data_IF_055595845779
#
_entry.id   IF_055595845779
#
_cell.length_a   1.000
_cell.length_b   1.000
_cell.length_c   1.000
_cell.angle_alpha   90.00
_cell.angle_beta   90.00
_cell.angle_gamma   90.00
#
_symmetry.space_group_name_H-M   'P 1'
#
loop_
_entity.id
_entity.type
_entity.pdbx_description
1 polymer ?
#
# COMPACT_ATOMS: atom_id res chain seq x y z
N UNK A 1 7.48 40.70 -11.74
CA UNK A 1 8.90 39.83 -11.80
C UNK A 1 9.30 39.88 -10.04
N UNK A 2 9.50 41.36 -10.17
CA UNK A 2 10.58 41.93 -8.81
C UNK A 2 9.86 40.90 -7.20
N UNK A 3 8.35 41.14 -7.29
CA UNK A 3 7.93 40.61 -6.26
C UNK A 3 7.45 38.92 -6.05
N UNK A 4 7.47 38.32 -7.10
CA UNK A 4 7.31 36.58 -7.29
C UNK A 4 8.55 36.48 -6.50
N UNK A 5 9.86 37.20 -6.69
CA UNK A 5 10.98 36.48 -6.34
C UNK A 5 11.40 36.76 -4.89
N UNK A 6 10.79 37.98 -4.69
CA UNK A 6 10.51 38.31 -2.79
C UNK A 6 9.67 37.39 -1.95
N UNK A 7 8.88 37.03 -3.42
CA UNK A 7 7.98 35.66 -1.93
C UNK A 7 8.41 34.30 -2.11
N UNK A 8 9.54 34.22 -3.29
CA UNK A 8 10.15 32.58 -3.49
C UNK A 8 11.18 33.03 -2.15
N UNK A 9 12.09 34.00 -2.21
CA UNK A 9 12.95 34.51 -0.86
C UNK A 9 12.68 34.12 0.43
N UNK A 10 11.27 34.61 0.30
CA UNK A 10 10.77 34.48 2.03
C UNK A 10 10.17 32.79 2.07
N UNK A 11 9.69 32.13 0.82
CA UNK A 11 9.24 30.53 0.88
C UNK A 11 10.58 29.94 1.30
N UNK A 12 11.71 29.85 0.63
CA UNK A 12 13.13 30.10 1.05
C UNK A 12 13.87 30.09 2.45
N UNK A 13 13.21 31.51 3.11
CA UNK A 13 13.70 31.38 4.27
C UNK A 13 13.07 30.87 5.46
N UNK A 14 11.84 29.69 4.73
CA UNK A 14 11.19 29.31 5.83
C UNK A 14 10.93 27.63 4.99
N UNK A 15 11.80 27.54 4.46
CA UNK A 15 11.89 25.87 3.81
C UNK A 15 11.45 25.05 4.89
N UNK A 16 11.26 24.99 5.55
CA UNK A 16 10.56 23.74 6.83
C UNK A 16 9.08 24.09 6.37
N UNK A 17 8.30 25.25 6.52
CA UNK A 17 6.60 25.78 6.01
C UNK A 17 6.36 24.75 4.81
N UNK A 18 7.59 25.56 4.08
CA UNK A 18 7.15 25.09 2.56
C UNK A 18 6.79 23.55 2.35
N UNK A 19 7.95 22.74 2.77
CA UNK A 19 8.24 21.44 2.82
C UNK A 19 7.27 20.87 3.50
N UNK A 20 6.62 21.26 4.85
CA UNK A 20 5.21 20.81 5.66
C UNK A 20 4.16 20.87 4.90
N UNK A 21 4.22 22.29 4.18
CA UNK A 21 2.95 22.67 3.58
C UNK A 21 2.84 21.29 2.59
N UNK A 22 3.86 21.43 1.66
CA UNK A 22 3.57 20.44 0.29
C UNK A 22 3.66 18.74 1.09
N UNK A 23 3.84 17.92 1.79
CA UNK A 23 3.85 16.94 2.26
C UNK A 23 2.63 16.89 2.92
N UNK A 24 1.67 18.30 3.60
CA UNK A 24 0.59 18.02 3.69
C UNK A 24 -0.38 18.11 2.11
N UNK A 25 -0.35 18.73 1.57
CA UNK A 25 -0.77 18.40 0.14
C UNK A 25 -0.68 17.46 -1.16
N UNK A 26 0.32 16.29 -0.70
CA UNK A 26 0.84 15.12 -1.07
C UNK A 26 -0.22 14.43 -0.66
N UNK A 27 -0.30 14.16 0.91
CA UNK A 27 -1.18 13.09 1.69
C UNK A 27 -2.72 13.55 1.25
N UNK A 28 -3.11 14.99 1.47
CA UNK A 28 -4.30 15.46 1.00
C UNK A 28 -4.83 14.57 -0.64
N UNK A 29 -3.81 14.67 -1.29
CA UNK A 29 -3.77 14.75 -2.98
C UNK A 29 -3.73 12.90 -2.58
N UNK A 30 -3.29 12.36 -1.81
CA UNK A 30 -3.19 10.72 -2.15
C UNK A 30 -4.56 10.17 -1.91
N UNK A 31 -5.30 11.15 -0.90
CA UNK A 31 -6.48 10.39 -0.10
C UNK A 31 -7.93 10.73 -1.40
N UNK A 32 -7.31 11.86 -2.51
CA UNK A 32 -8.17 12.01 -3.49
C UNK A 32 -7.89 11.16 -4.55
N UNK A 33 -6.59 10.65 -4.55
CA UNK A 33 -6.13 9.87 -5.91
C UNK A 33 -6.57 8.27 -5.81
N UNK A 34 -6.39 7.90 -4.45
CA UNK A 34 -7.29 6.50 -4.24
C UNK A 34 -8.65 6.34 -4.34
N UNK A 35 -9.42 7.68 -3.98
CA UNK A 35 -10.58 7.34 -4.25
C UNK A 35 -11.41 7.58 -5.81
N UNK A 36 -10.54 8.15 -6.69
CA UNK A 36 -10.76 8.16 -7.79
C UNK A 36 -10.04 6.95 -8.74
N UNK A 37 -9.38 6.00 -8.06
CA UNK A 37 -8.87 4.47 -8.67
C UNK A 37 -9.81 3.38 -8.23
N UNK A 38 -10.37 3.14 -9.46
CA UNK A 38 -11.48 2.32 -9.61
C UNK A 38 -10.93 0.71 -9.61
N UNK A 39 -11.18 0.03 -8.80
CA UNK A 39 -10.20 -1.34 -8.47
C UNK A 39 -10.37 -1.90 -8.95
N UNK A 40 -10.92 -2.31 -10.87
CA UNK A 40 -11.52 -3.23 -11.84
C UNK A 40 -10.22 -4.43 -11.43
N UNK A 41 -10.52 -5.57 -11.01
CA UNK A 41 -9.81 -6.84 -10.56
C UNK A 41 -9.99 -7.52 -12.06
N UNK A 42 -8.93 -8.13 -12.83
CA UNK A 42 -8.87 -9.03 -13.72
C UNK A 42 -9.65 -10.25 -13.82
N UNK A 43 -9.33 -10.85 -13.02
CA UNK A 43 -10.01 -11.98 -12.43
C UNK A 43 -9.53 -13.41 -13.57
N UNK A 44 -8.10 -13.29 -13.66
CA UNK A 44 -7.33 -14.19 -14.45
C UNK A 44 -6.39 -14.66 -13.05
N UNK A 45 -6.26 -16.39 -13.19
CA UNK A 45 -5.61 -16.84 -11.85
C UNK A 45 -3.98 -16.14 -11.54
N UNK A 46 -3.41 -16.17 -13.14
CA UNK A 46 -2.21 -15.22 -13.15
C UNK A 46 -2.17 -14.30 -12.95
N UNK A 47 -2.59 -13.14 -13.40
CA UNK A 47 -2.86 -11.80 -13.42
C UNK A 47 -3.31 -11.35 -12.08
N UNK A 48 -4.25 -11.73 -11.50
CA UNK A 48 -4.68 -11.35 -10.62
C UNK A 48 -3.50 -10.82 -8.90
N UNK A 49 -2.67 -11.42 -8.65
CA UNK A 49 -1.60 -11.45 -7.93
C UNK A 49 -1.03 -10.10 -8.29
N UNK A 50 0.09 -10.11 -9.53
CA UNK A 50 0.34 -9.27 -9.81
C UNK A 50 -0.30 -7.50 -10.23
N UNK A 51 -1.62 -7.83 -10.43
CA UNK A 51 -2.28 -6.36 -10.60
C UNK A 51 -2.47 -6.12 -9.41
N UNK A 52 -3.19 -6.87 -7.94
CA UNK A 52 -3.27 -6.30 -7.07
C UNK A 52 -2.41 -6.09 -5.64
N UNK A 53 -0.96 -6.36 -6.22
CA UNK A 53 -0.19 -5.95 -5.81
C UNK A 53 0.59 -4.71 -6.76
N UNK A 54 0.46 -4.63 -7.45
CA UNK A 54 1.24 -3.50 -8.43
C UNK A 54 0.08 -2.42 -8.06
N UNK A 55 -1.47 -2.00 -8.13
CA UNK A 55 -2.18 -1.15 -7.48
C UNK A 55 -1.79 -0.83 -5.96
N UNK A 56 -0.91 -1.84 -4.87
CA UNK A 56 -0.78 -1.83 -3.37
C UNK A 56 0.76 -1.17 -3.55
N UNK A 57 1.58 -1.51 -4.57
CA UNK A 57 2.98 -1.04 -4.54
C UNK A 57 3.59 -0.04 -5.21
N UNK A 58 2.92 0.13 -6.59
CA UNK A 58 3.68 1.00 -7.71
C UNK A 58 2.81 2.35 -7.22
N UNK A 59 2.02 2.76 -7.18
CA UNK A 59 1.53 4.50 -6.43
C UNK A 59 1.93 4.86 -5.07
N UNK A 60 2.50 4.08 -4.23
CA UNK A 60 3.40 4.42 -2.92
C UNK A 60 4.69 4.57 -3.54
N UNK A 61 5.34 3.94 -4.51
CA UNK A 61 6.54 4.01 -4.70
C UNK A 61 6.21 5.55 -5.96
N UNK A 62 5.92 6.03 -6.80
CA UNK A 62 5.70 6.98 -7.23
C UNK A 62 5.16 8.09 -6.22
N UNK A 63 4.37 7.94 -4.74
CA UNK A 63 4.29 9.23 -4.52
C UNK A 63 5.61 9.32 -3.79
N UNK A 64 6.47 8.10 -2.95
CA UNK A 64 7.79 8.25 -2.81
C UNK A 64 8.27 9.14 -3.26
N UNK A 65 8.82 8.83 -4.84
CA UNK A 65 9.89 9.66 -5.49
C UNK A 65 9.38 10.86 -5.76
N UNK A 66 8.01 11.07 -6.24
CA UNK A 66 7.77 12.17 -5.76
C UNK A 66 8.09 13.03 -4.84
N UNK A 67 7.34 12.99 -3.39
CA UNK A 67 8.25 13.21 -2.17
C UNK A 67 9.58 13.59 -2.24
N UNK A 68 10.33 12.79 -2.74
CA UNK A 68 11.83 13.05 -2.74
C UNK A 68 12.17 13.87 -3.56
N UNK A 69 11.64 13.59 -4.99
CA UNK A 69 12.25 14.97 -6.27
C UNK A 69 11.81 16.19 -5.14
N UNK A 70 10.57 16.56 -4.62
CA UNK A 70 9.81 17.62 -4.74
C UNK A 70 10.28 18.54 -3.07
N UNK A 71 11.23 17.60 -2.21
CA UNK A 71 12.20 18.26 -1.33
C UNK A 71 13.37 18.57 -1.71
N UNK A 72 13.57 20.17 -1.76
CA UNK A 72 15.04 20.61 -1.71
C UNK A 72 16.26 19.64 -1.00
N UNK A 73 15.87 19.73 0.12
CA UNK A 73 16.96 19.43 1.09
C UNK A 73 17.33 17.83 0.91
N UNK A 74 16.55 16.86 0.26
CA UNK A 74 16.60 15.59 0.09
C UNK A 74 17.66 15.34 -0.76
N UNK A 75 17.63 16.40 -2.06
CA UNK A 75 18.88 16.23 -3.43
C UNK A 75 20.45 16.53 -2.46
N UNK A 76 19.96 17.73 -1.58
CA UNK A 76 21.38 18.29 -0.77
C UNK A 76 22.19 16.55 0.17
N UNK A 77 21.04 16.50 0.55
CA UNK A 77 21.23 14.84 1.49
C UNK A 77 22.36 13.66 0.82
N UNK A 78 21.52 13.75 -0.49
CA UNK A 78 21.72 12.55 -1.48
C UNK A 78 23.06 13.15 -2.13
N UNK A 79 23.54 14.28 -2.03
CA UNK A 79 24.59 14.69 -2.84
C UNK A 79 25.81 14.32 -2.03
N UNK A 80 25.84 14.83 -0.46
CA UNK A 80 26.52 14.92 0.37
C UNK A 80 26.74 12.76 0.84
N UNK A 81 25.89 12.25 0.70
CA UNK A 81 25.73 10.99 0.85
C UNK A 81 27.12 10.66 -0.45
N UNK A 82 26.54 10.43 -1.19
CA UNK A 82 27.92 10.71 -2.72
C UNK A 82 29.00 11.09 -2.53
N UNK A 83 29.30 11.67 -2.09
CA UNK A 83 30.78 12.49 -1.47
C UNK A 83 31.49 11.23 -1.35
N UNK A 84 32.75 10.83 -1.27
CA UNK A 84 33.41 10.41 -0.95
C UNK A 84 34.11 10.68 0.83
N UNK A 85 34.58 9.70 1.34
CA UNK A 85 34.51 9.58 2.84
C UNK A 85 35.37 10.32 3.06
N UNK A 86 36.06 10.66 2.81
CA UNK A 86 37.35 12.16 2.90
C UNK A 86 36.78 13.94 2.31
N UNK A 87 35.71 14.22 1.71
CA UNK A 87 35.28 15.11 1.20
C UNK A 87 33.89 15.34 1.76
N UNK A 88 33.40 15.15 2.49
CA UNK A 88 32.10 15.17 3.02
C UNK A 88 32.13 16.36 4.13
N UNK A 89 31.75 17.45 4.11
CA UNK A 89 31.86 19.00 4.35
C UNK A 89 31.04 18.60 6.36
N UNK A 90 30.03 17.66 5.87
CA UNK A 90 29.20 17.57 7.50
C UNK A 90 29.17 16.45 7.81
N UNK A 91 29.15 15.77 9.78
CA UNK A 91 29.55 15.28 10.46
C UNK A 91 28.66 13.84 9.75
N UNK A 92 29.16 12.84 9.97
CA UNK A 92 28.57 11.68 9.30
C UNK A 92 26.59 11.04 10.10
N UNK A 93 26.80 12.10 11.74
CA UNK A 93 25.76 11.98 12.52
C UNK A 93 24.33 13.05 12.10
N UNK A 94 25.19 14.10 11.12
CA UNK A 94 24.35 14.91 10.74
C UNK A 94 23.52 14.74 9.60
N UNK A 95 24.51 14.29 8.44
CA UNK A 95 23.83 13.66 7.56
C UNK A 95 22.94 12.51 7.28
N UNK A 96 22.80 11.73 8.59
CA UNK A 96 21.82 10.46 8.69
C UNK A 96 20.50 11.15 9.14
N UNK A 97 20.96 12.54 10.44
CA UNK A 97 19.41 13.09 10.40
C UNK A 97 18.66 13.57 9.57
N UNK A 98 19.81 14.32 8.40
CA UNK A 98 19.21 14.98 6.88
C UNK A 98 18.50 13.96 6.63
N UNK A 99 19.21 12.88 6.16
CA UNK A 99 18.63 11.64 5.53
C UNK A 99 17.33 11.09 6.21
N UNK A 100 17.11 11.07 7.46
CA UNK A 100 15.92 10.34 8.48
C UNK A 100 14.83 11.45 8.24
N UNK A 101 14.94 12.68 8.55
CA UNK A 101 14.17 13.68 8.04
C UNK A 101 13.64 13.73 7.17
N UNK A 102 14.88 13.80 5.60
CA UNK A 102 13.63 13.36 4.52
C UNK A 102 12.88 12.31 4.13
N UNK A 103 13.49 11.17 4.71
CA UNK A 103 12.53 9.83 4.41
C UNK A 103 11.39 9.90 5.07
N UNK A 104 11.26 10.33 6.70
CA UNK A 104 10.15 10.30 7.49
C UNK A 104 8.77 11.22 6.48
N UNK A 105 9.54 12.72 5.92
CA UNK A 105 8.48 13.26 5.49
C UNK A 105 8.09 12.60 3.99
N UNK A 106 8.84 12.13 3.14
CA UNK A 106 8.66 11.21 2.02
C UNK A 106 7.76 10.36 1.79
N UNK A 107 7.69 9.76 3.35
CA UNK A 107 6.81 8.35 3.76
C UNK A 107 5.70 8.76 3.80
N UNK A 108 5.09 9.58 3.71
CA UNK A 108 3.79 10.20 4.69
C UNK A 108 2.75 9.85 3.76
N UNK A 109 2.56 10.22 2.66
CA UNK A 109 2.06 10.13 1.40
C UNK A 109 1.97 8.56 1.32
N UNK A 110 2.88 7.59 0.88
CA UNK A 110 3.28 6.29 0.60
C UNK A 110 2.43 5.74 1.66
N UNK A 111 2.49 5.80 2.82
CA UNK A 111 2.43 5.32 3.57
C UNK A 111 0.83 5.10 4.03
N UNK A 112 -0.24 6.99 3.79
CA UNK A 112 -1.42 6.71 4.04
C UNK A 112 -2.36 6.05 2.55
N UNK A 113 -1.04 5.78 1.52
CA UNK A 113 -1.68 5.14 0.34
C UNK A 113 -1.95 3.25 0.71
N UNK A 114 -1.16 3.43 1.16
CA UNK A 114 -1.14 1.68 1.71
C UNK A 114 -2.39 1.44 2.69
N UNK A 115 -2.13 2.34 3.87
CA UNK A 115 -3.26 1.95 4.98
C UNK A 115 -4.91 2.21 4.35
N UNK A 116 -5.18 3.30 3.41
CA UNK A 116 -6.36 3.04 2.54
C UNK A 116 -6.69 2.04 1.36
N UNK A 117 -5.83 1.73 0.83
CA UNK A 117 -5.79 0.12 0.21
C UNK A 117 -5.97 -1.30 1.33
N UNK A 118 -5.57 -0.96 2.05
CA UNK A 118 -5.68 -1.89 3.33
C UNK A 118 -7.06 -2.06 3.92
N UNK A 119 -7.15 -0.74 4.13
CA UNK A 119 -9.00 -0.77 5.17
C UNK A 119 -9.80 -0.94 3.94
N UNK A 120 -9.79 -0.94 2.63
CA UNK A 120 -10.37 -1.35 1.65
C UNK A 120 -10.68 -2.45 1.35
N UNK A 121 -9.36 -3.33 1.17
CA UNK A 121 -9.39 -4.27 0.89
C UNK A 121 -9.58 -5.44 -0.29
N UNK A 122 -9.57 -4.26 -1.22
CA UNK A 122 -10.05 -4.73 -2.62
C UNK A 122 -8.50 -5.09 -3.41
N UNK A 123 -7.67 -4.51 -3.14
CA UNK A 123 -6.21 -4.84 -3.82
C UNK A 123 -5.53 -6.43 -3.09
N UNK A 124 -6.19 -6.74 -1.92
CA UNK A 124 -5.35 -7.54 -0.79
C UNK A 124 -6.55 -8.68 -1.17
N UNK A 125 -8.10 -9.05 -1.33
CA UNK A 125 -9.05 -9.67 -2.25
C UNK A 125 -8.25 -10.41 -3.56
N UNK A 126 -8.28 -9.07 -4.33
CA UNK A 126 -7.28 -9.38 -6.02
C UNK A 126 -6.49 -9.96 -5.58
N UNK A 127 -5.37 -9.58 -4.47
CA UNK A 127 -3.79 -10.22 -5.14
C UNK A 127 -4.26 -11.91 -4.68
N UNK A 128 -4.52 -12.45 -2.89
CA UNK A 128 -4.72 -13.31 -2.37
C UNK A 128 -5.87 -14.50 -2.69
N UNK A 129 -6.60 -13.67 -3.66
CA UNK A 129 -7.93 -14.76 -3.74
C UNK A 129 -7.49 -16.14 -4.45
N UNK A 130 -6.88 -16.35 -5.29
CA UNK A 130 -6.07 -17.57 -5.84
C UNK A 130 -5.36 -18.45 -4.91
N UNK A 131 -4.77 -17.85 -3.60
CA UNK A 131 -3.75 -18.43 -3.01
C UNK A 131 -4.08 -18.99 -1.56
N UNK A 132 -5.31 -18.55 -1.48
CA UNK A 132 -6.34 -19.31 -0.40
C UNK A 132 -6.02 -20.72 0.34
N UNK A 133 -5.73 -20.86 1.72
CA UNK A 133 -5.82 -22.50 1.87
C UNK A 133 -7.31 -23.47 1.92
N UNK A 134 -7.55 -24.11 0.62
CA UNK A 134 -9.00 -25.05 0.51
C UNK A 134 -8.96 -25.19 1.67
N UNK A 135 -8.25 -26.30 2.80
CA UNK A 135 -8.88 -27.03 4.11
C UNK A 135 -9.90 -25.68 4.93
N UNK A 136 -9.63 -24.80 4.79
CA UNK A 136 -10.40 -23.83 5.44
C UNK A 136 -11.61 -23.38 5.22
N UNK A 137 -12.25 -24.19 4.03
CA UNK A 137 -13.49 -23.52 3.34
C UNK A 137 -13.79 -25.20 2.83
N UNK A 138 -15.08 -25.45 4.00
CA UNK A 138 -15.32 -27.38 3.18
C UNK A 138 -15.73 -27.28 1.43
N UNK A 139 -16.35 -25.96 1.34
CA UNK A 139 -16.85 -26.14 -0.30
C UNK A 139 -16.03 -26.31 -1.37
N UNK A 140 -14.59 -25.92 -0.69
CA UNK A 140 -13.60 -25.19 -1.91
C UNK A 140 -13.14 -26.88 -1.89
N UNK A 141 -12.52 -27.81 -0.63
CA UNK A 141 -12.29 -28.95 -0.20
C UNK A 141 -12.49 -30.18 -1.36
N UNK A 142 -14.59 -30.13 -1.52
CA UNK A 142 -14.64 -30.67 -2.54
C UNK A 142 -14.48 -30.44 -4.47
N UNK A 143 -13.78 -29.79 -4.41
CA UNK A 143 -13.77 -29.22 -5.66
C UNK A 143 -12.62 -29.96 -6.17
N UNK A 144 -12.62 -30.28 -7.67
CA UNK A 144 -11.48 -30.21 -8.45
C UNK A 144 -10.29 -29.25 -8.16
N UNK A 145 -8.86 -29.48 -8.63
CA UNK A 145 -7.67 -28.17 -8.45
C UNK A 145 -8.63 -27.00 -9.09
N UNK A 146 -8.41 -27.90 -10.62
CA UNK A 146 -9.04 -26.70 -11.92
C UNK A 146 -10.40 -26.07 -11.41
N UNK A 147 -11.03 -26.16 -11.08
CA UNK A 147 -12.49 -25.85 -10.58
C UNK A 147 -11.88 -24.89 -9.51
N UNK A 148 -11.45 -25.70 -8.11
CA UNK A 148 -11.10 -24.54 -7.45
C UNK A 148 -10.06 -23.10 -7.73
N UNK A 149 -9.45 -23.42 -8.73
CA UNK A 149 -8.19 -22.29 -9.11
C UNK A 149 -9.21 -21.25 -9.63
N UNK A 150 -10.11 -21.47 -10.66
CA UNK A 150 -10.90 -20.99 -11.47
C UNK A 150 -11.99 -20.27 -10.53
N UNK A 151 -12.55 -20.88 -9.50
CA UNK A 151 -13.33 -20.46 -9.03
C UNK A 151 -12.56 -18.82 -8.10
N UNK A 152 -11.44 -19.60 -7.32
CA UNK A 152 -10.53 -18.78 -6.73
C UNK A 152 -10.64 -17.40 -7.24
N UNK A 153 -9.93 -17.22 -8.57
CA UNK A 153 -9.63 -16.28 -9.31
C UNK A 153 -10.98 -15.58 -9.71
N UNK A 154 -12.31 -15.77 -9.38
CA UNK A 154 -13.28 -15.21 -9.56
C UNK A 154 -13.77 -14.45 -8.46
N UNK A 155 -13.32 -14.72 -7.20
CA UNK A 155 -13.72 -14.48 -6.30
C UNK A 155 -13.75 -13.04 -5.57
N UNK A 156 -13.01 -12.52 -6.47
CA UNK A 156 -13.03 -10.63 -6.13
C UNK A 156 -13.76 -9.92 -7.12
N UNK A 157 -14.84 -10.82 -8.10
CA UNK A 157 -15.36 -10.60 -9.77
C UNK A 157 -17.17 -10.55 -8.74
N UNK A 158 -17.62 -10.06 -8.52
CA UNK A 158 -18.92 -10.09 -8.03
C UNK A 158 -19.89 -10.24 -8.70
N UNK A 159 -20.33 -9.83 -9.91
CA UNK A 159 -20.84 -9.89 -11.14
C UNK A 159 -20.34 -11.71 -11.80
N UNK A 160 -19.67 -12.33 -11.56
CA UNK A 160 -19.47 -13.87 -12.50
C UNK A 160 -20.39 -14.99 -12.04
N UNK A 161 -21.44 -15.26 -12.75
CA UNK A 161 -21.97 -15.95 -12.90
C UNK A 161 -21.54 -17.81 -11.68
N UNK A 162 -20.00 -17.92 -11.82
CA UNK A 162 -20.02 -19.02 -11.15
C UNK A 162 -19.77 -18.75 -9.70
N UNK A 163 -19.56 -17.29 -9.62
CA UNK A 163 -19.47 -17.07 -7.94
C UNK A 163 -20.53 -15.96 -7.48
N UNK A 164 -21.23 -15.34 -7.83
CA UNK A 164 -22.57 -14.37 -7.74
C UNK A 164 -23.37 -14.59 -6.20
N UNK A 165 -23.80 -16.63 -6.54
CA UNK A 165 -24.64 -17.14 -5.29
C UNK A 165 -23.90 -17.51 -4.50
N UNK A 166 -21.98 -18.12 -4.41
CA UNK A 166 -21.72 -18.72 -3.64
C UNK A 166 -22.08 -17.66 -2.04
N UNK A 167 -22.23 -18.90 -1.17
CA UNK A 167 -21.75 -18.49 -0.13
C UNK A 167 -20.22 -18.41 0.51
N UNK A 168 -19.66 -19.77 -0.11
CA UNK A 168 -18.34 -19.66 0.00
C UNK A 168 -17.49 -18.53 -0.13
N UNK A 169 -17.40 -17.81 -1.46
CA UNK A 169 -17.30 -16.55 -1.93
C UNK A 169 -17.22 -15.43 -0.96
N UNK A 170 -18.65 -15.01 -0.54
CA UNK A 170 -18.89 -14.03 0.58
C UNK A 170 -17.82 -14.81 1.52
N UNK A 171 -17.77 -15.81 2.51
CA UNK A 171 -16.80 -16.31 3.66
C UNK A 171 -15.24 -15.85 2.90
N UNK A 172 -14.37 -16.21 1.72
CA UNK A 172 -13.03 -15.98 1.34
C UNK A 172 -13.13 -14.87 1.17
N UNK A 173 -13.88 -13.73 0.26
CA UNK A 173 -13.69 -12.10 0.67
C UNK A 173 -13.65 -11.88 1.78
N UNK A 174 -14.62 -11.83 2.72
CA UNK A 174 -14.53 -11.44 4.62
C UNK A 174 -13.65 -12.07 4.96
N UNK A 175 -13.09 -13.53 4.70
CA UNK A 175 -11.60 -13.49 5.32
C UNK A 175 -10.59 -13.00 5.21
N UNK A 176 -10.78 -12.38 3.65
CA UNK A 176 -9.27 -12.03 3.25
C UNK A 176 -9.38 -10.41 3.98
N UNK A 177 -10.37 -9.69 3.33
CA UNK A 177 -10.84 -8.45 4.39
C UNK A 177 -10.74 -8.16 6.09
N UNK A 178 -10.71 -9.52 6.69
CA UNK A 178 -10.58 -9.21 7.56
C UNK A 178 -8.82 -9.51 7.85
N UNK A 179 -8.00 -10.24 7.42
CA UNK A 179 -6.51 -10.20 7.35
C UNK A 179 -5.98 -8.98 7.20
N UNK A 180 -6.41 -8.14 5.78
CA UNK A 180 -5.84 -6.91 5.25
C UNK A 180 -6.16 -5.87 6.32
N UNK A 181 -6.99 -5.84 7.15
CA UNK A 181 -7.45 -4.89 8.21
C UNK A 181 -6.85 -5.12 9.96
N UNK A 182 -5.93 -6.32 9.45
CA UNK A 182 -5.25 -5.86 11.32
C UNK A 182 -5.30 -7.54 11.85
N UNK A 183 -5.91 -8.48 10.79
CA UNK A 183 -6.24 -9.81 11.77
C UNK A 183 -4.50 -10.28 11.64
N UNK A 184 -3.45 -9.70 12.09
CA UNK A 184 -2.07 -10.30 12.22
C UNK A 184 -1.68 -9.82 13.43
N UNK A 185 -2.15 -10.66 14.87
CA UNK A 185 -1.61 -10.58 15.55
C UNK A 185 -0.16 -11.39 15.41
N UNK A 186 1.22 -10.43 15.67
CA UNK A 186 2.28 -11.12 15.59
C UNK A 186 2.79 -11.92 16.49
N UNK A 187 3.16 -13.10 15.93
CA UNK A 187 4.16 -14.17 17.06
C UNK A 187 2.70 -14.93 17.90
N UNK A 188 2.39 -16.51 17.52
CA UNK A 188 2.33 -17.61 17.71
C UNK A 188 2.53 -18.93 16.61
N UNK A 189 3.19 -20.06 17.57
CA UNK A 189 2.99 -21.19 16.32
C UNK A 189 1.84 -21.79 16.97
N UNK A 190 0.55 -20.67 15.81
CA UNK A 190 -0.19 -21.88 16.21
C UNK A 190 -1.12 -21.18 14.94
N UNK A 191 -1.23 -21.83 13.77
CA UNK A 191 -2.46 -21.58 12.55
C UNK A 191 -3.66 -21.33 13.21
N UNK A 192 -3.98 -21.88 14.18
CA UNK A 192 -5.17 -22.09 14.62
C UNK A 192 -5.96 -21.04 15.67
N UNK A 193 -5.53 -19.80 15.75
CA UNK A 193 -5.81 -18.88 16.86
C UNK A 193 -6.60 -17.81 16.38
N UNK A 194 -5.88 -16.60 15.42
CA UNK A 194 -6.05 -15.50 14.16
C UNK A 194 -6.94 -15.94 12.82
N UNK A 195 -6.79 -17.31 12.90
CA UNK A 195 -7.83 -17.77 11.88
C UNK A 195 -9.33 -18.15 12.36
N UNK A 196 -9.44 -18.53 13.10
CA UNK A 196 -10.68 -18.73 14.32
C UNK A 196 -11.15 -17.12 14.65
N UNK A 197 -11.17 -15.96 14.92
CA UNK A 197 -11.47 -14.96 14.79
C UNK A 197 -12.14 -14.60 13.54
N UNK A 198 -11.58 -14.26 12.40
CA UNK A 198 -12.23 -14.34 11.59
C UNK A 198 -13.23 -15.00 10.38
N UNK A 199 -12.79 -16.31 10.61
CA UNK A 199 -13.99 -17.38 10.70
C UNK A 199 -14.92 -17.63 11.37
N UNK A 200 -15.20 -17.00 12.55
CA UNK A 200 -16.03 -17.55 13.38
C UNK A 200 -17.33 -15.65 13.80
N UNK A 201 -17.00 -14.71 12.86
CA UNK A 201 -17.88 -14.09 12.41
C UNK A 201 -18.82 -14.26 11.42
N UNK A 202 -18.90 -15.56 11.25
CA UNK A 202 -20.18 -16.10 10.62
C UNK A 202 -21.06 -16.92 11.43
N UNK A 203 -21.12 -16.74 12.56
CA UNK A 203 -22.19 -17.08 13.59
C UNK A 203 -23.21 -15.99 14.53
#
# INVERSE_FOLDING_TARGET
MERLRGLFQHLQSSSEAATNGLCLLLVAGTAKLYASVDVSCPCLARYNALYGLGLLLAPPLALFLCGLLANQQALVAVEEWCRPAGRRRKDPGVIRYLCTSVLQRALAAPLVWVLLALLDGKCLVCAFSGSVDPEKFPDLANMTPGQMQLFLAKVPCKEDRLVRDSPTRKAVSRYLRCLSQGGLSHRAPAAASGTRLCLHSDV
#
